data_IF_610573216103
#
_entry.id   IF_610573216103
#
_cell.length_a   1.000
_cell.length_b   1.000
_cell.length_c   1.000
_cell.angle_alpha   90.00
_cell.angle_beta   90.00
_cell.angle_gamma   90.00
#
_symmetry.space_group_name_H-M   'P 1'
#
loop_
_entity.id
_entity.type
_entity.pdbx_description
1 polymer ?
#
# COMPACT_ATOMS: atom_id res chain seq x y z
N UNK A 1 7.85 15.54 -10.66
CA UNK A 1 8.91 15.08 -11.98
C UNK A 1 9.39 13.37 -11.00
N UNK A 2 9.49 12.16 -11.69
CA UNK A 2 10.83 11.31 -11.44
C UNK A 2 11.69 11.33 -12.79
N UNK A 3 12.73 10.56 -12.11
CA UNK A 3 13.52 10.59 -12.96
C UNK A 3 14.53 9.23 -12.98
N UNK A 4 14.75 8.39 -14.22
CA UNK A 4 15.43 7.32 -14.19
C UNK A 4 16.81 7.75 -14.75
N UNK A 5 17.78 7.02 -14.33
CA UNK A 5 19.26 7.37 -14.65
C UNK A 5 19.25 7.16 -16.54
N UNK A 6 20.10 7.44 -16.97
CA UNK A 6 20.15 7.03 -18.40
C UNK A 6 21.29 5.86 -18.34
N UNK A 7 21.13 4.86 -19.84
CA UNK A 7 22.29 3.66 -19.32
C UNK A 7 23.77 3.83 -18.94
N UNK A 8 24.40 5.03 -18.82
CA UNK A 8 25.74 5.14 -18.16
C UNK A 8 25.89 5.04 -16.79
N UNK A 9 24.58 5.36 -16.03
CA UNK A 9 24.45 5.58 -15.09
C UNK A 9 23.30 4.49 -13.91
N UNK A 10 22.67 3.86 -14.58
CA UNK A 10 21.66 3.15 -14.48
C UNK A 10 21.42 1.43 -14.88
N UNK A 11 22.06 1.50 -16.23
CA UNK A 11 22.20 0.53 -16.98
C UNK A 11 20.63 0.11 -17.96
N UNK A 12 20.52 -0.80 -18.43
CA UNK A 12 19.31 -1.27 -19.26
C UNK A 12 18.38 -1.77 -18.11
N UNK A 13 18.25 -1.77 -16.73
CA UNK A 13 17.33 -2.03 -15.95
C UNK A 13 16.56 -0.75 -15.85
N UNK A 14 17.17 0.42 -15.53
CA UNK A 14 16.70 2.13 -15.50
C UNK A 14 15.72 2.11 -17.04
N UNK A 15 16.16 2.25 -17.86
CA UNK A 15 15.65 2.07 -19.23
C UNK A 15 13.90 1.04 -18.95
N UNK A 16 14.20 0.55 -18.82
CA UNK A 16 12.82 -0.73 -18.80
C UNK A 16 11.65 -0.09 -18.14
N UNK A 17 12.52 -0.34 -16.41
CA UNK A 17 11.56 0.44 -15.42
C UNK A 17 11.01 2.05 -15.90
N UNK A 18 11.63 2.74 -16.30
CA UNK A 18 10.62 3.80 -17.20
C UNK A 18 10.10 3.84 -18.06
N UNK A 19 10.10 3.04 -19.21
CA UNK A 19 9.44 2.66 -20.41
C UNK A 19 8.33 1.90 -19.61
N UNK A 20 8.38 0.95 -18.35
CA UNK A 20 7.22 -0.13 -17.73
C UNK A 20 6.33 1.23 -17.11
N UNK A 21 6.70 1.90 -16.02
CA UNK A 21 5.97 2.83 -15.52
C UNK A 21 5.43 3.93 -16.63
N UNK A 22 6.23 4.68 -17.72
CA UNK A 22 5.28 5.30 -18.60
C UNK A 22 4.41 4.12 -19.13
N UNK A 23 4.52 2.87 -19.40
CA UNK A 23 3.12 2.37 -20.29
C UNK A 23 2.20 1.97 -19.52
N UNK A 24 2.36 1.56 -18.10
CA UNK A 24 1.44 1.11 -17.68
C UNK A 24 0.29 2.11 -16.82
N UNK A 25 0.99 3.90 -16.97
CA UNK A 25 0.02 4.66 -16.95
C UNK A 25 -0.49 4.94 -17.98
N UNK A 26 0.18 5.12 -19.27
CA UNK A 26 -0.97 5.59 -20.19
C UNK A 26 -1.82 4.23 -20.43
N UNK A 27 -1.68 3.27 -20.22
CA UNK A 27 -2.93 2.25 -20.66
C UNK A 27 -3.80 2.27 -19.62
N UNK A 28 -4.01 2.53 -18.16
CA UNK A 28 -4.68 2.63 -17.11
C UNK A 28 -5.23 4.25 -17.53
N UNK A 29 -4.66 5.73 -17.88
CA UNK A 29 -5.51 6.62 -18.24
C UNK A 29 -6.59 6.35 -19.42
N UNK A 30 -5.82 5.60 -20.59
CA UNK A 30 -6.76 5.72 -21.93
C UNK A 30 -8.17 4.50 -21.77
N UNK A 31 -8.00 4.00 -20.64
CA UNK A 31 -9.11 2.84 -20.56
C UNK A 31 -10.26 3.78 -20.74
N UNK A 32 -11.47 3.08 -21.42
CA UNK A 32 -12.67 3.55 -21.29
C UNK A 32 -14.09 4.15 -20.43
N UNK A 33 -12.96 3.60 -19.28
CA UNK A 33 -13.98 3.71 -17.72
C UNK A 33 -13.72 5.34 -17.32
N UNK A 34 -12.76 6.37 -17.90
CA UNK A 34 -12.34 7.22 -16.91
C UNK A 34 -11.12 6.74 -16.33
N UNK A 35 -10.47 8.39 -16.08
CA UNK A 35 -9.40 7.88 -15.10
C UNK A 35 -9.40 7.96 -13.65
N UNK A 36 -8.89 6.44 -13.12
CA UNK A 36 -9.25 6.87 -12.16
C UNK A 36 -8.46 8.07 -10.78
N UNK A 37 -9.53 8.43 -9.96
CA UNK A 37 -8.65 8.96 -9.09
C UNK A 37 -7.97 8.72 -8.15
N UNK A 38 -7.43 7.73 -7.71
CA UNK A 38 -6.29 6.73 -6.67
C UNK A 38 -5.50 6.57 -7.67
N UNK A 39 -5.33 6.94 -8.69
CA UNK A 39 -4.10 6.85 -9.37
C UNK A 39 -3.45 8.09 -9.85
N UNK A 40 -2.08 7.91 -9.67
CA UNK A 40 -1.01 9.26 -9.82
C UNK A 40 -1.67 9.70 -11.57
N UNK A 41 -1.36 10.63 -11.93
CA UNK A 41 -1.79 11.37 -13.48
C UNK A 41 -0.50 11.29 -13.77
N UNK A 42 -0.38 10.39 -14.99
CA UNK A 42 0.75 10.77 -16.13
C UNK A 42 0.71 12.00 -16.94
N UNK A 43 1.51 13.54 -16.86
CA UNK A 43 1.01 14.33 -17.95
C UNK A 43 2.04 14.06 -19.26
N UNK A 44 3.22 13.33 -19.25
CA UNK A 44 3.88 13.04 -19.96
C UNK A 44 5.61 12.84 -19.90
N UNK A 45 6.18 12.42 -20.53
CA UNK A 45 7.60 12.31 -20.49
C UNK A 45 8.54 12.51 -22.01
N UNK A 46 10.17 12.72 -21.48
CA UNK A 46 11.15 12.90 -22.61
C UNK A 46 12.11 12.39 -22.16
N UNK A 47 13.12 12.04 -23.21
CA UNK A 47 14.25 11.63 -22.66
C UNK A 47 15.23 12.88 -22.85
N UNK A 48 16.55 13.04 -22.28
CA UNK A 48 17.19 14.07 -22.19
C UNK A 48 18.75 13.41 -23.04
N UNK A 49 19.26 14.40 -23.61
CA UNK A 49 20.58 14.27 -24.51
C UNK A 49 21.64 13.19 -23.62
N UNK A 50 21.36 13.36 -22.12
CA UNK A 50 22.10 12.20 -21.24
C UNK A 50 21.35 10.93 -21.44
N UNK A 51 20.78 10.51 -22.23
CA UNK A 51 20.09 9.67 -22.05
C UNK A 51 18.70 9.54 -20.63
N UNK A 52 19.15 10.28 -19.88
CA UNK A 52 17.95 10.20 -18.49
C UNK A 52 16.27 10.16 -19.26
N UNK A 53 15.89 9.28 -18.64
CA UNK A 53 13.80 9.21 -18.88
C UNK A 53 13.67 10.23 -17.49
N UNK A 54 13.00 11.12 -18.04
CA UNK A 54 12.06 12.62 -17.28
C UNK A 54 10.39 12.02 -17.55
N UNK A 55 9.87 11.59 -16.50
CA UNK A 55 8.19 11.29 -16.43
C UNK A 55 7.60 12.41 -15.53
N UNK A 56 6.71 13.07 -16.14
CA UNK A 56 6.13 14.50 -15.46
C UNK A 56 4.82 14.00 -15.27
N UNK A 57 4.59 13.77 -13.69
CA UNK A 57 3.17 13.68 -13.27
C UNK A 57 2.15 15.02 -12.55
N UNK A 58 0.91 15.18 -12.78
CA UNK A 58 0.23 15.69 -12.37
C UNK A 58 0.34 16.16 -10.69
N UNK A 59 0.82 17.36 -9.97
CA UNK A 59 0.69 17.86 -8.69
C UNK A 59 0.09 17.09 -7.92
N UNK A 60 -0.57 16.03 -7.39
CA UNK A 60 -1.56 15.59 -6.23
C UNK A 60 -1.06 16.08 -5.06
N UNK A 61 -0.14 16.67 -4.35
CA UNK A 61 0.61 16.71 -2.95
C UNK A 61 1.97 16.47 -3.33
N UNK A 62 2.71 16.93 -1.97
CA UNK A 62 4.05 16.70 -1.61
C UNK A 62 4.44 15.22 -0.79
N UNK A 63 3.08 15.09 -0.26
CA UNK A 63 3.64 14.41 1.29
C UNK A 63 3.53 12.61 0.33
N UNK A 64 3.43 11.36 1.18
CA UNK A 64 3.54 9.58 1.37
C UNK A 64 2.91 9.60 2.18
N UNK A 65 2.13 8.61 2.85
CA UNK A 65 1.82 7.91 3.28
C UNK A 65 2.83 7.07 4.47
N UNK A 66 3.92 7.31 3.82
CA UNK A 66 5.32 7.31 5.00
C UNK A 66 5.09 8.38 5.65
N UNK A 67 5.30 9.37 4.94
CA UNK A 67 5.50 10.72 5.42
C UNK A 67 4.24 10.93 6.79
N UNK A 68 3.30 10.70 6.22
CA UNK A 68 2.07 11.05 7.18
C UNK A 68 1.92 9.93 8.66
N UNK A 69 2.74 8.72 7.52
CA UNK A 69 2.93 8.31 9.25
C UNK A 69 3.95 8.40 10.14
N UNK A 70 5.15 9.00 9.54
CA UNK A 70 6.05 9.61 10.56
C UNK A 70 5.94 11.00 11.43
N UNK A 71 5.20 11.72 10.89
CA UNK A 71 4.97 12.95 11.30
C UNK A 71 3.55 12.65 12.50
N UNK A 72 2.83 11.80 12.34
CA UNK A 72 1.62 11.55 13.38
C UNK A 72 2.58 10.37 14.57
N UNK A 73 3.31 9.54 14.14
CA UNK A 73 4.45 9.27 15.00
C UNK A 73 5.50 10.30 15.75
N UNK A 74 5.77 10.90 15.43
CA UNK A 74 6.51 12.06 16.09
C UNK A 74 5.35 13.00 16.87
N UNK A 75 4.07 13.36 16.51
CA UNK A 75 3.22 14.24 17.01
C UNK A 75 2.57 13.20 18.68
N UNK A 76 2.54 12.01 18.69
CA UNK A 76 2.30 11.26 19.61
C UNK A 76 3.41 11.45 20.52
N UNK A 77 4.90 11.33 19.99
CA UNK A 77 6.32 11.05 21.11
C UNK A 77 6.10 12.81 21.87
N UNK A 78 5.40 13.70 20.98
CA UNK A 78 5.86 14.83 21.52
C UNK A 78 4.76 15.18 22.96
N UNK A 79 3.77 15.03 22.47
CA UNK A 79 2.34 15.16 23.32
C UNK A 79 2.61 14.06 24.37
N UNK A 80 2.74 12.93 24.61
CA UNK A 80 3.27 12.28 25.63
C UNK A 80 4.23 12.79 26.64
N UNK A 81 5.51 13.07 26.02
CA UNK A 81 6.73 13.70 26.83
C UNK A 81 5.76 15.21 27.40
N UNK A 82 5.31 15.54 26.66
CA UNK A 82 4.71 17.18 27.09
C UNK A 82 3.62 16.55 28.34
N UNK A 83 3.05 15.26 29.09
CA UNK A 83 2.60 15.49 29.68
C UNK A 83 1.00 16.36 29.91
N UNK A 84 0.61 16.35 28.98
CA UNK A 84 -0.46 17.56 28.49
C UNK A 84 -1.63 16.76 28.32
N UNK A 85 -2.13 16.00 28.09
CA UNK A 85 -3.46 15.58 27.79
C UNK A 85 -4.33 15.35 28.69
N UNK A 86 -5.32 16.44 28.07
CA UNK A 86 -7.24 16.15 28.75
C UNK A 86 -6.97 14.64 27.88
N UNK A 87 -7.70 14.08 28.34
CA UNK A 87 -8.19 12.31 28.67
C UNK A 87 -9.22 12.47 27.25
N UNK A 88 -10.18 13.88 26.95
CA UNK A 88 -11.01 13.64 25.75
C UNK A 88 -10.60 13.97 24.55
N UNK A 89 -9.45 15.32 24.72
CA UNK A 89 -8.80 15.51 23.58
C UNK A 89 -8.19 14.35 22.45
N UNK A 90 -7.39 13.68 23.94
CA UNK A 90 -6.91 12.29 23.26
C UNK A 90 -7.86 11.15 22.69
N UNK A 91 -8.69 11.12 23.24
CA UNK A 91 -9.68 10.49 22.49
C UNK A 91 -10.08 10.96 21.44
N UNK A 92 -10.37 11.99 21.03
CA UNK A 92 -11.10 12.92 19.87
C UNK A 92 -9.54 12.91 18.90
N UNK A 93 -8.58 13.07 19.08
CA UNK A 93 -7.25 13.14 18.00
C UNK A 93 -7.24 11.38 17.64
N UNK A 94 -7.62 9.94 18.24
CA UNK A 94 -7.49 8.97 17.81
C UNK A 94 -8.16 8.86 16.88
N UNK A 95 -9.65 9.19 17.85
CA UNK A 95 -10.52 9.07 16.71
C UNK A 95 -10.47 9.67 15.02
N UNK A 96 -10.12 10.84 14.96
CA UNK A 96 -10.23 11.61 13.85
C UNK A 96 -8.64 10.49 12.94
N UNK A 97 -7.52 10.67 13.42
CA UNK A 97 -6.61 9.26 12.92
C UNK A 97 -7.14 8.04 12.49
N UNK A 98 -8.03 7.61 13.25
CA UNK A 98 -8.67 6.70 12.51
C UNK A 98 -9.32 6.61 11.35
N UNK A 99 -10.16 7.34 11.40
CA UNK A 99 -11.04 8.08 10.41
C UNK A 99 -9.86 8.16 9.01
N UNK A 100 -9.24 8.96 9.29
CA UNK A 100 -7.89 9.28 8.62
C UNK A 100 -7.09 7.91 7.62
N UNK A 101 -6.84 7.45 8.39
CA UNK A 101 -6.40 6.24 7.92
C UNK A 101 -7.43 5.21 7.22
N UNK A 102 -8.48 5.14 7.86
CA UNK A 102 -9.47 3.96 6.72
C UNK A 102 -9.79 4.50 5.87
N UNK A 103 -9.78 5.84 5.94
CA UNK A 103 -10.09 6.54 4.62
C UNK A 103 -8.74 6.37 3.34
N UNK A 104 -7.87 6.23 4.29
CA UNK A 104 -6.61 6.65 3.14
C UNK A 104 -6.46 4.78 2.81
N UNK A 105 -6.83 3.85 3.63
CA UNK A 105 -6.63 2.39 2.96
C UNK A 105 -8.09 2.61 1.90
N UNK A 106 -9.22 2.91 2.13
CA UNK A 106 -9.92 2.82 1.22
C UNK A 106 -9.94 3.49 -0.20
N UNK A 107 -8.94 4.45 -0.31
CA UNK A 107 -8.23 5.14 -1.71
C UNK A 107 -7.53 4.08 -1.71
N UNK A 108 -6.55 3.47 -1.16
CA UNK A 108 -5.68 2.75 -1.62
C UNK A 108 -5.94 1.44 -2.38
N UNK A 109 -7.25 0.71 -1.54
CA UNK A 109 -7.93 -0.26 -2.15
C UNK A 109 -8.42 0.31 -3.66
N UNK A 110 -9.12 1.41 -3.77
CA UNK A 110 -10.29 1.63 -4.73
C UNK A 110 -8.89 1.48 -5.93
N UNK A 111 -7.84 1.87 -5.71
CA UNK A 111 -6.35 1.91 -7.01
C UNK A 111 -6.39 0.98 -7.43
N UNK A 112 -6.23 0.18 -6.14
CA UNK A 112 -5.38 -1.38 -6.43
C UNK A 112 -6.90 -2.19 -7.63
N UNK A 113 -7.81 -2.05 -7.04
CA UNK A 113 -9.14 -3.16 -7.79
C UNK A 113 -9.65 -1.78 -8.95
N UNK A 114 -9.23 -0.90 -9.22
CA UNK A 114 -9.19 -0.57 -10.66
C UNK A 114 -8.05 -1.13 -11.54
N UNK A 115 -6.87 -1.23 -10.96
CA UNK A 115 -5.37 -2.17 -11.50
C UNK A 115 -5.85 -3.14 -11.94
N UNK A 116 -6.52 -3.96 -11.35
CA UNK A 116 -6.78 -5.57 -11.52
C UNK A 116 -7.81 -5.25 -12.03
N UNK A 117 -8.76 -5.05 -12.14
CA UNK A 117 -9.77 -5.11 -13.21
C UNK A 117 -9.47 -4.45 -14.41
N UNK A 118 -8.54 -3.74 -14.82
CA UNK A 118 -7.47 -3.44 -16.21
C UNK A 118 -6.46 -4.20 -16.28
N UNK A 119 -6.40 -5.77 -15.52
CA UNK A 119 -5.33 -6.66 -16.06
C UNK A 119 -3.94 -6.10 -15.62
N UNK A 120 -3.77 -5.17 -14.28
CA UNK A 120 -2.11 -4.62 -14.10
C UNK A 120 -1.78 -5.09 -12.57
N UNK A 121 -1.18 -5.65 -12.25
CA UNK A 121 -0.41 -5.47 -10.78
C UNK A 121 0.72 -4.18 -10.95
N UNK A 122 0.20 -4.12 -9.42
CA UNK A 122 1.68 -3.12 -8.74
C UNK A 122 2.26 -3.15 -8.51
N UNK A 123 3.06 -4.42 -8.22
CA UNK A 123 3.87 -5.37 -7.52
C UNK A 123 5.36 -4.37 -7.05
N UNK A 124 5.00 -3.21 -6.42
CA UNK A 124 5.66 -2.23 -5.50
C UNK A 124 5.01 -1.21 -4.28
N UNK A 125 4.30 -2.01 -4.07
CA UNK A 125 2.82 -1.25 -3.30
C UNK A 125 3.87 -1.12 -2.08
N UNK A 126 3.91 0.16 -1.36
CA UNK A 126 4.32 0.37 0.33
C UNK A 126 3.87 1.76 0.46
N UNK A 127 4.56 2.09 1.52
CA UNK A 127 3.61 3.54 2.61
C UNK A 127 4.17 4.76 1.81
N UNK A 128 5.70 4.43 0.77
CA UNK A 128 6.22 5.48 -0.24
C UNK A 128 5.55 5.69 -1.37
N UNK A 129 4.93 4.42 -1.53
CA UNK A 129 3.94 4.72 -3.30
C UNK A 129 2.86 5.20 -3.08
N UNK A 130 2.05 5.61 -2.27
CA UNK A 130 0.57 6.51 -2.06
C UNK A 130 0.90 7.99 -1.80
N UNK A 131 1.26 9.30 -3.24
CA UNK A 131 1.05 9.88 -2.57
C UNK A 131 -0.58 10.66 -2.00
N UNK A 132 -0.34 11.39 -0.95
CA UNK A 132 -1.38 12.26 -0.34
C UNK A 132 -1.47 13.87 -0.70
N UNK A 133 -2.97 14.44 -1.28
CA UNK A 133 -2.84 15.75 -1.36
C UNK A 133 -3.03 16.21 -0.01
N UNK A 134 -3.26 15.45 1.26
CA UNK A 134 -3.51 16.08 2.63
C UNK A 134 -3.16 15.51 3.50
N UNK A 135 -2.38 15.78 4.56
CA UNK A 135 -1.87 15.21 5.58
C UNK A 135 -2.51 15.25 7.30
N UNK A 136 -2.94 16.34 6.52
CA UNK A 136 -4.15 16.78 8.10
C UNK A 136 -5.19 15.78 8.49
N UNK A 137 -5.33 15.35 9.53
CA UNK A 137 -6.58 14.37 9.62
C UNK A 137 -7.28 15.25 9.75
N UNK A 138 -7.50 16.47 10.49
CA UNK A 138 -8.93 17.16 9.72
C UNK A 138 -9.70 17.36 8.67
N UNK A 139 -8.99 17.00 7.72
CA UNK A 139 -9.02 16.78 5.90
C UNK A 139 -9.40 16.26 5.38
N UNK A 140 -9.36 14.65 6.50
CA UNK A 140 -10.04 13.25 6.04
C UNK A 140 -10.92 13.33 4.98
N UNK A 141 -12.07 14.11 5.25
CA UNK A 141 -13.20 14.09 3.69
C UNK A 141 -12.67 14.18 2.57
N UNK A 142 -11.46 15.20 2.66
CA UNK A 142 -10.94 15.80 1.13
C UNK A 142 -10.36 14.73 0.89
N UNK A 143 -9.45 13.63 1.73
CA UNK A 143 -8.36 13.04 1.26
C UNK A 143 -8.66 12.20 -0.21
N UNK A 144 -7.83 12.18 -1.07
CA UNK A 144 -7.41 11.11 -1.59
C UNK A 144 -6.42 10.50 -1.98
N UNK A 145 -5.90 9.53 -1.73
CA UNK A 145 -4.61 8.88 -1.74
C UNK A 145 -4.63 8.85 -3.10
N UNK A 146 -3.22 8.49 -3.90
CA UNK A 146 -2.67 7.79 -5.11
C UNK A 146 -1.61 6.85 -5.17
N UNK A 147 -2.41 6.24 -5.73
CA UNK A 147 -1.06 4.97 -6.22
C UNK A 147 0.07 5.54 -7.06
N UNK A 148 1.11 5.25 -7.02
CA UNK A 148 2.17 5.48 -8.13
C UNK A 148 3.44 4.65 -7.82
N UNK A 149 4.33 5.25 -8.85
CA UNK A 149 5.52 4.02 -8.93
C UNK A 149 5.44 2.99 -9.56
N UNK A 150 4.66 2.91 -10.62
CA UNK A 150 4.17 1.68 -11.00
C UNK A 150 5.38 1.17 -12.15
N UNK A 151 6.54 1.13 -12.07
CA UNK A 151 8.02 0.51 -12.50
C UNK A 151 8.08 -0.99 -12.94
N UNK A 152 7.78 -1.48 -11.72
CA UNK A 152 7.19 -2.93 -11.48
C UNK A 152 6.08 -3.77 -11.96
N UNK A 153 5.08 -2.59 -12.38
CA UNK A 153 3.85 -3.04 -12.71
C UNK A 153 3.84 -4.11 -14.11
N UNK A 154 2.86 -5.11 -13.95
CA UNK A 154 2.55 -6.10 -14.20
C UNK A 154 1.50 -6.27 -15.22
N UNK A 155 1.84 -6.72 -16.50
CA UNK A 155 0.27 -6.83 -17.52
C UNK A 155 0.72 -7.85 -16.92
N UNK A 156 -1.10 -8.68 -17.03
CA UNK A 156 -1.64 -10.03 -16.46
C UNK A 156 -2.89 -10.78 -16.83
N UNK A 157 -3.16 -9.58 -18.33
CA UNK A 157 -4.24 -10.08 -19.53
C UNK A 157 -3.37 -11.53 -20.41
N UNK A 158 -4.37 -12.17 -20.80
CA UNK A 158 -4.67 -14.01 -20.02
C UNK A 158 -2.92 -14.12 -21.63
N UNK A 159 -3.19 -13.08 -23.09
CA UNK A 159 -1.87 -13.15 -24.28
C UNK A 159 -0.73 -13.31 -23.81
N UNK A 160 -0.61 -12.55 -22.30
CA UNK A 160 0.75 -11.89 -21.74
C UNK A 160 1.21 -13.12 -20.40
N UNK A 161 0.74 -13.75 -20.33
CA UNK A 161 0.75 -14.71 -19.47
C UNK A 161 0.82 -16.14 -20.29
N UNK A 162 0.79 -15.98 -21.59
CA UNK A 162 1.52 -17.87 -22.31
C UNK A 162 2.68 -17.17 -22.93
N UNK A 163 3.22 -15.90 -22.80
CA UNK A 163 4.65 -15.15 -23.53
C UNK A 163 5.89 -16.17 -22.51
N UNK A 164 6.99 -15.22 -22.87
CA UNK A 164 8.27 -14.98 -22.30
C UNK A 164 7.76 -13.96 -21.11
N UNK A 165 8.68 -14.33 -19.91
CA UNK A 165 8.16 -13.43 -18.80
C UNK A 165 9.42 -12.26 -18.88
N UNK A 166 8.78 -11.22 -18.92
CA UNK A 166 9.60 -9.81 -19.29
C UNK A 166 10.97 -10.02 -17.80
N UNK A 167 11.63 -9.49 -17.71
CA UNK A 167 12.83 -9.33 -16.90
C UNK A 167 12.66 -8.72 -15.52
N UNK A 168 11.87 -8.00 -15.52
CA UNK A 168 11.30 -6.91 -14.43
C UNK A 168 9.86 -7.96 -13.88
N UNK A 169 9.21 -8.91 -13.94
CA UNK A 169 8.44 -10.03 -13.83
C UNK A 169 8.86 -11.35 -13.63
N UNK A 170 10.42 -11.59 -13.85
CA UNK A 170 10.69 -13.19 -13.31
C UNK A 170 10.28 -13.37 -11.83
N UNK A 171 10.71 -12.21 -11.12
CA UNK A 171 11.04 -12.90 -10.00
C UNK A 171 9.61 -13.02 -9.43
N UNK A 172 8.59 -12.26 -9.66
CA UNK A 172 6.93 -12.34 -9.21
C UNK A 172 6.70 -14.27 -9.90
N UNK A 173 6.96 -14.34 -10.82
CA UNK A 173 7.04 -15.82 -11.71
C UNK A 173 7.45 -16.95 -11.29
N UNK A 174 8.55 -16.95 -10.56
CA UNK A 174 9.25 -17.67 -9.82
C UNK A 174 8.53 -17.67 -8.66
N UNK A 175 8.23 -17.06 -7.81
CA UNK A 175 7.30 -17.00 -6.48
C UNK A 175 5.75 -17.58 -7.08
N UNK A 176 5.16 -17.51 -8.29
CA UNK A 176 3.92 -18.08 -8.33
C UNK A 176 4.11 -19.64 -8.60
N UNK A 177 5.59 -19.77 -9.26
CA UNK A 177 5.34 -21.88 -9.50
C UNK A 177 6.05 -21.89 -8.52
N UNK A 178 6.45 -21.47 -7.29
CA UNK A 178 6.81 -22.44 -6.29
C UNK A 178 5.71 -22.23 -5.02
N UNK A 179 5.02 -21.54 -5.29
CA UNK A 179 3.16 -21.48 -4.83
C UNK A 179 2.70 -22.51 -5.35
N UNK A 180 3.27 -23.30 -6.65
CA UNK A 180 2.02 -24.04 -7.50
C UNK A 180 1.29 -23.39 -8.43
N UNK A 181 1.63 -22.09 -9.08
CA UNK A 181 0.79 -21.50 -10.16
C UNK A 181 1.21 -21.34 -11.17
N UNK A 182 0.57 -22.88 -11.76
CA UNK A 182 1.72 -22.93 -12.79
C UNK A 182 0.98 -22.53 -14.38
N UNK A 183 -0.71 -22.33 -14.56
CA UNK A 183 -1.39 -22.08 -15.69
C UNK A 183 -1.56 -20.33 -15.34
N UNK A 184 -2.16 -20.08 -16.80
CA UNK A 184 -1.89 -18.65 -16.90
C UNK A 184 -2.84 -18.28 -15.90
N UNK A 185 -3.81 -19.11 -15.74
CA UNK A 185 -5.34 -18.38 -14.38
C UNK A 185 -4.86 -18.29 -13.03
N UNK A 186 -3.90 -18.91 -13.02
CA UNK A 186 -3.49 -19.66 -11.25
C UNK A 186 -2.12 -18.46 -11.35
N UNK A 187 -1.67 -18.18 -12.24
CA UNK A 187 -0.39 -17.00 -11.99
C UNK A 187 -1.05 -15.49 -11.90
N UNK A 188 -2.20 -15.45 -12.58
CA UNK A 188 -3.21 -14.31 -12.68
C UNK A 188 -3.70 -13.95 -11.41
N UNK A 189 -4.14 -15.01 -10.43
CA UNK A 189 -4.34 -15.09 -9.33
C UNK A 189 -3.74 -14.88 -8.31
N UNK A 190 -2.56 -15.66 -8.42
CA UNK A 190 -1.35 -15.60 -7.59
C UNK A 190 -0.69 -13.94 -7.89
N UNK A 191 -0.55 -13.34 -9.04
CA UNK A 191 -0.21 -11.82 -8.84
C UNK A 191 -1.17 -10.85 -8.29
N UNK A 192 -2.62 -10.93 -8.51
CA UNK A 192 -3.42 -10.48 -7.97
C UNK A 192 -3.04 -10.75 -6.21
N UNK A 193 -3.08 -11.96 -6.05
CA UNK A 193 -2.87 -12.13 -4.39
C UNK A 193 -1.97 -11.45 -4.04
N UNK A 194 -0.62 -11.26 -4.72
CA UNK A 194 0.31 -10.88 -4.08
C UNK A 194 0.74 -9.73 -3.86
N UNK A 195 -0.21 -8.76 -4.47
CA UNK A 195 -0.59 -7.30 -4.18
C UNK A 195 -1.86 -7.35 -3.36
N UNK A 196 -2.64 -7.96 -2.51
CA UNK A 196 -3.20 -8.12 -1.81
C UNK A 196 -2.39 -8.28 -0.51
N UNK A 197 -1.15 -8.84 -0.51
CA UNK A 197 0.01 -9.55 0.84
C UNK A 197 0.60 -8.18 0.90
N UNK A 198 1.05 -7.25 -0.09
CA UNK A 198 1.65 -5.96 -0.10
C UNK A 198 0.54 -4.87 0.55
N UNK A 199 -0.69 -5.07 0.36
CA UNK A 199 -1.56 -4.46 1.16
C UNK A 199 -2.23 -4.55 1.69
N UNK A 200 -1.70 -5.81 2.42
CA UNK A 200 -2.13 -6.26 4.01
C UNK A 200 -1.09 -6.05 4.96
N UNK A 201 0.34 -5.89 4.03
CA UNK A 201 1.45 -5.11 4.90
C UNK A 201 1.70 -3.71 5.60
N UNK A 202 0.77 -3.36 4.42
CA UNK A 202 0.44 -1.76 4.15
C UNK A 202 0.21 -1.13 5.04
N UNK A 203 -1.54 -1.69 5.66
CA UNK A 203 -2.45 -2.10 6.17
C UNK A 203 -1.95 -2.32 7.55
N UNK A 204 -1.38 -3.01 8.13
CA UNK A 204 -0.64 -3.18 9.20
C UNK A 204 0.39 -2.12 9.23
N UNK A 205 1.30 -1.68 8.55
CA UNK A 205 1.82 -0.42 8.77
C UNK A 205 1.23 0.64 9.16
N UNK A 206 0.01 1.30 8.43
CA UNK A 206 -0.66 2.25 8.61
C UNK A 206 -1.61 2.32 10.23
N UNK A 207 -1.86 0.59 10.70
CA UNK A 207 -2.58 0.41 11.44
C UNK A 207 -1.24 0.85 13.20
N UNK A 208 -0.12 0.59 12.91
CA UNK A 208 0.59 0.87 13.76
C UNK A 208 1.15 2.11 14.01
N UNK A 209 2.40 2.29 12.70
CA UNK A 209 3.04 3.33 12.87
C UNK A 209 2.44 4.65 13.30
N UNK A 210 1.30 5.19 12.74
CA UNK A 210 0.99 6.62 13.35
C UNK A 210 0.29 6.52 14.30
N UNK A 211 -0.22 5.12 15.13
CA UNK A 211 -0.69 5.07 16.57
C UNK A 211 0.82 5.29 17.61
N UNK A 212 1.93 4.67 16.66
CA UNK A 212 3.07 4.42 18.22
C UNK A 212 4.21 5.77 18.24
N UNK A 213 4.53 6.03 19.36
CA UNK A 213 5.62 7.31 19.43
C UNK A 213 6.85 6.62 18.56
N UNK A 214 7.33 7.42 17.39
CA UNK A 214 8.70 7.67 16.82
C UNK A 214 9.66 7.03 17.27
N UNK A 215 10.30 5.45 16.81
CA UNK A 215 10.99 4.84 16.98
C UNK A 215 10.61 3.55 17.42
N UNK A 216 9.15 2.95 18.56
CA UNK A 216 8.84 2.24 18.95
C UNK A 216 8.69 1.13 17.58
N UNK A 217 7.89 1.34 16.51
CA UNK A 217 7.74 0.65 15.35
C UNK A 217 8.13 1.08 14.37
N UNK A 218 8.56 0.55 13.05
CA UNK A 218 8.63 0.84 12.06
C UNK A 218 8.52 -0.25 10.68
N UNK A 219 8.36 0.19 9.55
CA UNK A 219 7.66 -1.07 8.81
C UNK A 219 8.34 -2.21 8.85
N UNK A 220 9.87 -2.37 8.99
CA UNK A 220 10.74 -3.64 8.99
C UNK A 220 10.91 -4.15 10.25
N UNK A 221 10.56 -3.76 11.23
CA UNK A 221 10.32 -4.40 12.60
C UNK A 221 8.97 -5.08 12.83
N UNK A 222 8.03 -3.88 11.99
CA UNK A 222 6.73 -4.61 12.02
C UNK A 222 6.31 -5.90 11.33
N UNK A 223 7.25 -5.83 10.05
CA UNK A 223 7.32 -6.98 8.84
C UNK A 223 7.80 -8.28 9.63
N UNK A 224 9.12 -7.86 10.37
CA UNK A 224 9.86 -8.82 11.15
C UNK A 224 8.81 -9.51 12.46
N UNK A 225 8.01 -8.75 12.97
CA UNK A 225 7.17 -9.20 13.94
C UNK A 225 6.18 -10.53 13.57
N UNK A 226 5.53 -10.08 12.58
CA UNK A 226 4.03 -10.74 11.84
C UNK A 226 4.95 -11.37 11.16
N UNK A 227 5.72 -11.56 10.13
CA UNK A 227 6.62 -13.19 9.06
C UNK A 227 7.70 -13.64 9.75
N UNK A 228 8.29 -13.62 10.47
CA UNK A 228 9.51 -14.11 10.63
C UNK A 228 9.25 -14.62 12.78
N UNK A 229 9.02 -13.55 13.14
CA UNK A 229 8.78 -13.83 15.22
C UNK A 229 7.43 -14.76 15.31
N UNK A 230 6.36 -14.36 14.58
CA UNK A 230 4.78 -15.16 14.85
C UNK A 230 4.62 -15.75 13.79
N UNK A 231 5.08 -15.88 12.45
CA UNK A 231 4.91 -17.03 11.20
C UNK A 231 3.18 -16.61 10.86
N UNK A 232 2.77 -15.33 10.67
CA UNK A 232 1.84 -14.61 10.19
C UNK A 232 0.29 -15.47 11.57
N UNK A 233 0.85 -15.40 12.24
CA UNK A 233 -0.38 -15.76 13.63
C UNK A 233 -0.52 -14.62 14.27
N UNK A 234 -1.49 -14.03 13.79
CA UNK A 234 -1.97 -12.64 14.16
C UNK A 234 -2.90 -12.75 15.70
N UNK A 235 -3.27 -13.66 15.99
CA UNK A 235 -3.62 -14.00 17.37
C UNK A 235 -2.78 -13.52 18.45
N UNK A 236 -1.44 -14.36 17.86
CA UNK A 236 -0.52 -14.36 18.89
C UNK A 236 0.51 -13.06 18.86
N UNK A 237 0.09 -12.59 17.68
CA UNK A 237 0.82 -10.98 17.62
C UNK A 237 0.01 -10.16 18.27
N UNK A 238 -1.39 -10.19 18.17
CA UNK A 238 -2.15 -9.44 18.97
C UNK A 238 -2.08 -9.00 20.70
N UNK A 239 -2.13 -10.63 21.02
CA UNK A 239 -1.54 -11.21 22.08
C UNK A 239 -0.64 -10.19 23.13
N UNK A 240 0.75 -10.43 22.42
CA UNK A 240 1.93 -9.82 22.25
C UNK A 240 2.11 -8.24 22.13
N UNK A 241 1.30 -7.50 21.45
CA UNK A 241 0.80 -5.98 21.21
C UNK A 241 0.06 -5.52 22.43
N UNK A 242 -1.07 -6.56 22.86
CA UNK A 242 -1.99 -6.29 23.96
C UNK A 242 -0.79 -6.11 25.41
N UNK A 243 0.41 -6.72 25.90
CA UNK A 243 1.52 -6.53 26.78
C UNK A 243 2.21 -5.41 26.73
N UNK A 244 2.13 -4.63 25.53
CA UNK A 244 2.99 -3.27 25.73
C UNK A 244 1.81 -1.54 25.54
N UNK A 245 1.93 -1.33 26.26
CA UNK A 245 1.27 -0.07 26.64
C UNK A 245 1.70 0.93 25.24
N UNK A 246 2.41 0.99 25.18
CA UNK A 246 2.66 1.52 23.85
C UNK A 246 2.48 1.30 22.23
N UNK A 247 1.99 -0.17 22.17
CA UNK A 247 1.05 -0.63 20.83
C UNK A 247 -0.50 -0.44 21.26
N UNK A 248 -1.08 0.09 22.16
CA UNK A 248 -2.52 -0.31 22.91
C UNK A 248 -3.47 0.75 21.87
N UNK A 249 -3.03 1.71 21.53
CA UNK A 249 -3.78 2.87 20.29
C UNK A 249 -4.07 2.39 19.15
N UNK A 250 -3.10 1.26 18.26
CA UNK A 250 -2.93 0.62 17.48
C UNK A 250 -3.68 -0.75 17.58
N UNK A 251 -3.35 -1.31 18.71
CA UNK A 251 -4.16 -2.97 18.63
C UNK A 251 -6.15 -2.50 18.87
N UNK A 252 -5.93 -1.04 19.91
CA UNK A 252 -7.77 -0.48 19.97
C UNK A 252 -8.20 -0.05 18.44
N UNK A 253 -7.04 -0.23 17.15
CA UNK A 253 -7.90 0.64 16.38
C UNK A 253 -8.23 -0.47 15.50
N UNK A 254 -7.05 -1.66 15.90
CA UNK A 254 -7.52 -2.91 14.63
C UNK A 254 -8.55 -3.88 15.43
N UNK A 255 -9.12 -3.50 16.60
CA UNK A 255 -9.96 -4.19 17.32
C UNK A 255 -11.41 -3.60 17.08
N UNK A 256 -11.36 -2.52 16.51
CA UNK A 256 -13.09 -1.72 15.79
C UNK A 256 -13.48 -3.24 14.95
N UNK A 257 -14.73 -3.06 15.36
CA UNK A 257 -15.95 -3.29 15.28
C UNK A 257 -15.89 -5.79 16.06
N UNK A 258 -15.15 -5.74 16.98
CA UNK A 258 -15.11 -6.62 17.13
C UNK A 258 -14.23 -7.38 16.57
N UNK A 259 -12.82 -6.89 16.36
CA UNK A 259 -11.46 -7.33 15.84
C UNK A 259 -11.96 -8.09 14.56
N UNK A 260 -12.65 -7.14 13.96
CA UNK A 260 -12.60 -6.68 11.87
C UNK A 260 -11.23 -6.47 11.69
N UNK A 261 -10.28 -5.84 12.29
CA UNK A 261 -8.96 -5.10 11.26
C UNK A 261 -8.23 -6.35 11.84
N UNK A 262 -8.09 -6.95 12.53
CA UNK A 262 -7.04 -8.36 12.89
C UNK A 262 -7.81 -9.25 11.92
N UNK A 263 -8.98 -9.66 11.55
CA UNK A 263 -9.96 -10.84 10.76
C UNK A 263 -9.20 -10.19 9.08
N UNK A 264 -8.95 -8.87 8.94
CA UNK A 264 -8.97 -8.51 7.43
C UNK A 264 -7.68 -8.41 7.19
N UNK A 265 -6.28 -8.76 8.23
CA UNK A 265 -5.02 -8.55 8.26
C UNK A 265 -4.62 -10.17 8.14
N UNK A 266 -5.46 -11.10 8.83
CA UNK A 266 -5.50 -12.21 9.17
C UNK A 266 -5.79 -12.81 7.17
N UNK A 267 -6.92 -12.43 7.11
CA UNK A 267 -6.97 -13.01 5.43
C UNK A 267 -6.53 -12.13 4.43
N UNK A 268 -5.92 -11.17 4.76
CA UNK A 268 -4.59 -10.19 3.49
C UNK A 268 -3.61 -10.83 3.74
N UNK A 269 -2.84 -11.51 4.85
CA UNK A 269 -1.91 -11.83 4.97
C UNK A 269 -1.73 -13.64 5.10
N UNK A 270 -3.01 -14.51 4.42
CA UNK A 270 -3.14 -15.55 4.39
C UNK A 270 -1.46 -16.18 3.52
N UNK A 271 -0.96 -16.97 4.55
CA UNK A 271 -0.06 -18.26 3.56
C UNK A 271 -0.64 -18.72 2.26
N UNK A 272 -1.69 -18.99 2.26
CA UNK A 272 -2.08 -19.50 1.03
C UNK A 272 -2.92 -18.77 -0.25
N UNK A 273 -2.62 -17.99 -1.19
CA UNK A 273 -2.58 -17.19 -1.86
C UNK A 273 -3.77 -17.26 -2.44
N UNK A 274 -4.82 -18.65 -3.02
CA UNK A 274 -5.79 -18.99 -3.13
C UNK A 274 -7.24 -18.50 -2.03
N UNK A 275 -6.72 -18.18 -0.91
CA UNK A 275 -7.47 -17.63 0.34
C UNK A 275 -7.72 -16.28 0.60
N UNK A 276 -6.81 -15.26 -0.09
CA UNK A 276 -6.72 -14.19 0.12
C UNK A 276 -7.47 -13.40 -1.02
N UNK A 277 -8.53 -12.29 0.10
CA UNK A 277 -9.88 -11.77 -0.75
C UNK A 277 -8.88 -10.75 -1.69
N UNK A 278 -9.99 -10.85 -3.08
CA UNK A 278 -9.71 -9.41 -4.22
C UNK A 278 -9.68 -8.44 -3.21
N UNK A 279 -9.41 -7.38 -4.10
CA UNK A 279 -9.20 -5.84 -3.51
C UNK A 279 -10.81 -5.32 -3.22
N UNK A 280 -11.52 -5.25 -4.21
CA UNK A 280 -13.45 -5.13 -4.32
C UNK A 280 -14.10 -6.13 -2.47
N UNK A 281 -13.73 -7.51 -2.78
CA UNK A 281 -13.79 -7.77 -1.47
C UNK A 281 -13.46 -7.00 0.10
N UNK A 282 -11.83 -6.60 0.09
CA UNK A 282 -11.15 -6.24 1.28
C UNK A 282 -12.14 -4.42 1.04
N UNK A 283 -12.62 -4.09 0.62
CA UNK A 283 -13.24 -2.63 0.20
C UNK A 283 -14.94 -2.66 1.05
N UNK A 284 -15.19 -4.20 0.42
CA UNK A 284 -16.42 -4.15 1.39
C UNK A 284 -16.70 -5.15 2.61
N UNK A 285 -15.40 -5.49 3.52
CA UNK A 285 -14.92 -6.02 4.71
C UNK A 285 -15.36 -4.87 5.74
N UNK A 286 -16.30 -5.33 6.68
CA UNK A 286 -16.87 -4.50 8.07
C UNK A 286 -15.93 -3.35 8.76
N UNK A 287 -14.71 -4.41 8.68
CA UNK A 287 -13.30 -2.92 8.96
C UNK A 287 -13.43 -1.56 8.41
N UNK A 288 -13.06 -1.58 6.80
CA UNK A 288 -13.23 -0.49 6.30
C UNK A 288 -14.71 0.84 6.34
N UNK A 289 -15.56 0.02 7.36
CA UNK A 289 -17.04 0.88 7.13
C UNK A 289 -17.20 1.09 8.55
N UNK A 290 -16.55 0.86 9.56
CA UNK A 290 -16.62 0.60 11.27
C UNK A 290 -15.67 2.13 11.67
N UNK A 291 -15.00 2.37 11.07
CA UNK A 291 -14.29 3.79 11.14
C UNK A 291 -14.72 4.72 10.31
N UNK A 292 -15.63 4.61 10.06
CA UNK A 292 -16.23 5.83 9.54
C UNK A 292 -17.68 6.54 10.40
N UNK A 293 -17.90 5.74 11.41
CA UNK A 293 -18.91 5.70 12.24
C UNK A 293 -18.16 6.05 13.38
#
# INVERSE_FOLDING_TARGET
MKVYPGQRAGGNEADMMAANELNAHLFLQNSSNGICQNLAILVGGFETKTGEQWLAFRNHGKSSAADYAKVMSEKVSRNRAAGVWNKFEQEETIKRRRYFVTKLLQGIMRGLAYMHDHDRLHQSLGPASVILNTITERDAAYLVPRLRDLAFSVDIGYSNLEGDPGLLSEGLWRRASTAGAFTPMEKRAFGISDDIYEAGLLLAYLAFVPFCEAGIMDGLSLQRLLESTFQLDLGATREYCLADDRLLDAVKFLDLGDGAGWELLQAMLNPDFRKRPIAQAVLNHRFMTVGIL
#
